data_IF_056118390592
#
_entry.id   IF_056118390592
#
_cell.length_a   1.000
_cell.length_b   1.000
_cell.length_c   1.000
_cell.angle_alpha   90.00
_cell.angle_beta   90.00
_cell.angle_gamma   90.00
#
_symmetry.space_group_name_H-M   'P 1'
#
loop_
_entity.id
_entity.type
_entity.pdbx_description
1 polymer ?
#
# COMPACT_ATOMS: atom_id res chain seq x y z
N UNK A 1 -18.56 8.28 -22.37
CA UNK A 1 -19.20 8.20 -21.15
C UNK A 1 -17.72 8.29 -20.48
N UNK A 2 -17.57 9.26 -19.93
CA UNK A 2 -16.10 9.48 -19.34
C UNK A 2 -16.53 9.45 -17.87
N UNK A 3 -16.53 8.59 -17.22
CA UNK A 3 -16.93 8.27 -15.84
C UNK A 3 -15.50 9.13 -14.92
N UNK A 4 -15.99 10.04 -14.37
CA UNK A 4 -14.73 10.80 -13.21
C UNK A 4 -14.58 9.80 -12.52
N UNK A 5 -13.16 9.37 -12.18
CA UNK A 5 -12.93 8.37 -10.46
C UNK A 5 -12.80 9.46 -9.61
N UNK A 6 -13.20 8.77 -8.32
CA UNK A 6 -13.77 9.29 -7.44
C UNK A 6 -12.83 9.05 -6.73
N UNK A 7 -11.85 10.45 -6.42
CA UNK A 7 -10.71 10.83 -6.16
C UNK A 7 -11.27 11.34 -4.48
N UNK A 8 -10.86 9.96 -3.31
CA UNK A 8 -10.89 10.88 -2.18
C UNK A 8 -9.36 10.80 -1.82
N UNK A 9 -9.45 12.26 -1.26
CA UNK A 9 -7.47 12.43 -0.59
C UNK A 9 -8.33 12.22 1.13
N UNK A 10 -7.69 12.03 2.21
CA UNK A 10 -7.73 12.44 3.25
C UNK A 10 -7.68 13.71 3.92
N UNK A 11 -8.63 14.65 3.12
CA UNK A 11 -8.44 16.00 3.95
C UNK A 11 -9.61 15.47 5.15
N UNK A 12 -8.64 15.44 6.03
CA UNK A 12 -9.45 15.54 7.63
C UNK A 12 -10.61 17.05 7.31
N UNK A 13 -11.62 16.69 7.72
CA UNK A 13 -12.41 17.91 7.80
C UNK A 13 -12.82 17.24 8.89
N UNK A 14 -12.44 18.35 10.66
CA UNK A 14 -12.81 17.89 11.79
C UNK A 14 -12.07 17.12 12.73
N UNK A 15 -10.93 16.83 12.54
CA UNK A 15 -10.01 15.77 13.24
C UNK A 15 -10.50 14.26 14.26
N UNK A 16 -11.73 14.11 13.19
CA UNK A 16 -12.03 12.78 13.68
C UNK A 16 -11.14 11.71 12.79
N UNK A 17 -10.96 10.93 13.28
CA UNK A 17 -10.12 9.59 12.60
C UNK A 17 -11.62 8.87 11.88
N UNK A 18 -11.78 9.14 11.06
CA UNK A 18 -13.05 7.54 10.67
C UNK A 18 -12.06 6.54 10.34
N UNK A 19 -12.16 5.96 11.81
CA UNK A 19 -11.90 4.18 12.02
C UNK A 19 -12.88 3.37 11.19
N UNK A 20 -13.15 3.60 9.66
CA UNK A 20 -13.38 2.47 9.45
C UNK A 20 -12.39 1.37 9.67
N UNK A 21 -13.09 0.12 9.80
CA UNK A 21 -12.38 -1.02 10.33
C UNK A 21 -11.36 -1.67 9.27
N UNK A 22 -10.16 -1.53 9.79
CA UNK A 22 -8.41 -2.06 8.66
C UNK A 22 -9.62 -3.50 8.15
N UNK A 23 -9.49 -3.75 6.89
CA UNK A 23 -9.73 -5.29 6.17
C UNK A 23 -8.14 -6.11 5.94
N UNK A 24 -7.00 -4.88 5.58
CA UNK A 24 -6.27 -5.50 5.73
C UNK A 24 -4.88 -4.79 6.40
N UNK A 25 -4.02 -5.62 7.14
CA UNK A 25 -2.82 -5.45 8.02
C UNK A 25 -1.61 -5.80 8.11
N UNK A 26 -0.66 -5.04 7.76
CA UNK A 26 0.96 -5.73 7.60
C UNK A 26 1.16 -6.14 8.94
N UNK A 27 1.77 -7.47 8.68
CA UNK A 27 2.27 -7.63 9.98
C UNK A 27 3.62 -8.31 10.31
N UNK A 28 4.36 -8.54 9.08
CA UNK A 28 5.63 -8.79 9.24
C UNK A 28 6.48 -8.65 7.53
N UNK A 29 7.58 -7.83 7.06
CA UNK A 29 7.58 -7.84 6.11
C UNK A 29 9.00 -7.74 6.31
N UNK A 30 9.58 -9.20 5.04
CA UNK A 30 11.10 -9.03 4.85
C UNK A 30 11.40 -8.85 3.58
N UNK A 31 12.00 -7.71 2.60
CA UNK A 31 12.58 -7.95 1.50
C UNK A 31 13.64 -7.51 1.02
N UNK A 32 14.40 -8.10 0.26
CA UNK A 32 15.99 -7.48 -0.35
C UNK A 32 16.33 -7.44 -2.14
N UNK A 33 17.16 -7.19 -2.14
CA UNK A 33 17.51 -6.35 -3.44
C UNK A 33 18.91 -5.61 -3.71
N UNK A 34 19.49 -5.95 -4.69
CA UNK A 34 21.00 -5.27 -5.22
C UNK A 34 20.94 -6.14 -6.46
N UNK A 35 22.57 -5.27 -7.05
CA UNK A 35 22.82 -5.58 -8.26
C UNK A 35 23.36 -7.27 -8.44
N UNK A 36 22.77 -7.83 -9.22
CA UNK A 36 23.36 -8.94 -9.40
C UNK A 36 22.71 -10.00 -8.41
N UNK A 37 21.46 -9.60 -7.93
CA UNK A 37 20.93 -10.55 -7.15
C UNK A 37 19.41 -10.31 -7.30
N UNK A 38 18.32 -11.66 -7.43
CA UNK A 38 16.92 -11.78 -7.88
C UNK A 38 16.39 -11.05 -6.52
N UNK A 39 15.54 -9.64 -6.83
CA UNK A 39 14.83 -9.21 -5.76
C UNK A 39 13.67 -10.19 -5.64
N UNK A 40 13.11 -10.15 -4.14
CA UNK A 40 11.98 -11.10 -3.54
C UNK A 40 11.95 -9.91 -2.25
N UNK A 41 10.59 -10.51 -1.64
CA UNK A 41 9.80 -10.56 -0.54
C UNK A 41 8.93 -11.67 0.07
N UNK A 42 9.36 -11.57 1.66
CA UNK A 42 8.44 -12.39 2.21
C UNK A 42 7.32 -11.81 3.01
N UNK A 43 6.19 -11.32 3.42
CA UNK A 43 5.22 -10.87 3.51
C UNK A 43 3.95 -11.35 4.24
N UNK A 44 3.90 -11.16 6.02
CA UNK A 44 2.49 -11.65 6.63
C UNK A 44 1.57 -9.98 6.81
N UNK A 45 0.62 -10.67 6.26
CA UNK A 45 -0.38 -9.41 6.08
C UNK A 45 -1.55 -9.96 7.09
N UNK A 46 -2.37 -9.58 7.74
CA UNK A 46 -3.76 -10.04 8.65
C UNK A 46 -5.00 -9.66 7.77
N UNK A 47 -6.03 -10.56 7.26
CA UNK A 47 -6.94 -10.13 6.51
C UNK A 47 -8.13 -10.38 7.30
N UNK A 48 -9.07 -9.42 7.70
CA UNK A 48 -10.46 -9.64 8.59
C UNK A 48 -10.02 -10.30 9.70
N UNK A 49 -8.38 -10.20 10.58
CA UNK A 49 -8.62 -10.64 11.32
C UNK A 49 -7.42 -11.89 11.90
N UNK A 50 -7.44 -13.01 10.26
CA UNK A 50 -6.99 -13.92 9.78
C UNK A 50 -5.54 -13.73 9.51
N UNK A 51 -4.49 -14.31 9.97
CA UNK A 51 -2.94 -13.57 9.41
C UNK A 51 -3.04 -14.84 8.46
N UNK A 52 -1.93 -14.32 7.04
CA UNK A 52 -1.76 -15.02 6.16
C UNK A 52 -0.26 -14.61 6.00
N UNK A 53 0.85 -15.66 5.13
CA UNK A 53 2.07 -15.74 4.73
C UNK A 53 2.31 -15.81 3.34
N UNK A 54 3.36 -14.95 2.55
CA UNK A 54 3.46 -15.10 1.33
C UNK A 54 4.51 -14.50 0.37
N UNK A 55 5.50 -15.41 0.13
CA UNK A 55 6.49 -14.86 -0.69
C UNK A 55 6.74 -14.86 -2.17
N UNK A 56 7.81 -14.00 -2.93
CA UNK A 56 8.04 -13.66 -4.33
C UNK A 56 8.70 -12.86 -4.96
N UNK A 57 8.97 -12.50 -6.06
CA UNK A 57 9.45 -12.31 -6.69
C UNK A 57 9.21 -10.35 -7.39
N UNK A 58 10.40 -9.67 -7.92
CA UNK A 58 9.83 -8.59 -7.93
C UNK A 58 11.13 -7.95 -8.87
N UNK A 59 10.98 -6.84 -9.63
CA UNK A 59 11.49 -5.62 -10.59
C UNK A 59 12.58 -5.04 -9.71
N UNK A 60 12.53 -5.22 -7.95
CA UNK A 60 12.98 -4.68 -6.79
C UNK A 60 12.17 -5.19 -5.73
N UNK A 61 13.03 -5.01 -4.70
CA UNK A 61 12.21 -5.40 -2.98
C UNK A 61 10.89 -4.44 -3.10
N UNK A 62 10.73 -3.26 -3.57
CA UNK A 62 9.49 -2.67 -3.32
C UNK A 62 8.31 -3.27 -4.36
N UNK A 63 8.88 -3.38 -5.60
CA UNK A 63 8.00 -4.09 -6.72
C UNK A 63 7.78 -5.81 -5.80
N UNK A 64 8.69 -6.42 -5.97
CA UNK A 64 8.48 -7.74 -5.05
C UNK A 64 7.49 -7.74 -3.49
N UNK A 65 7.32 -6.72 -2.77
CA UNK A 65 6.39 -6.60 -2.08
C UNK A 65 5.24 -6.33 -2.08
N UNK A 66 4.88 -5.45 -3.24
CA UNK A 66 3.46 -5.30 -3.48
C UNK A 66 3.07 -6.58 -4.40
N UNK A 67 3.82 -6.71 -5.27
CA UNK A 67 2.95 -8.44 -6.10
C UNK A 67 2.99 -9.69 -4.83
N UNK A 68 3.70 -9.63 -3.88
CA UNK A 68 2.95 -10.62 -2.88
C UNK A 68 1.94 -9.97 -1.89
N UNK A 69 1.85 -9.20 -1.38
CA UNK A 69 0.63 -8.22 -1.12
C UNK A 69 -0.22 -8.50 -1.94
N UNK A 70 -0.31 -8.25 -2.97
CA UNK A 70 -1.38 -8.13 -4.05
C UNK A 70 -2.10 -9.31 -4.05
N UNK A 71 -1.08 -10.41 -4.11
CA UNK A 71 -1.26 -11.95 -4.41
C UNK A 71 -1.91 -12.35 -3.12
N UNK A 72 -1.63 -12.19 -1.70
CA UNK A 72 -2.53 -12.83 -0.68
C UNK A 72 -3.54 -12.23 -0.62
N UNK A 73 -3.87 -11.00 -0.78
CA UNK A 73 -5.29 -10.13 -0.62
C UNK A 73 -5.99 -10.37 -1.85
N UNK A 74 -5.50 -10.98 -2.87
CA UNK A 74 -6.67 -11.63 -4.21
C UNK A 74 -6.88 -10.14 -4.53
N UNK A 75 -6.20 -8.99 -5.17
CA UNK A 75 -6.93 -7.87 -5.13
C UNK A 75 -6.57 -7.81 -7.11
N UNK A 76 -7.12 -6.87 -7.34
CA UNK A 76 -7.03 -6.52 -9.16
C UNK A 76 -6.42 -5.04 -9.31
N UNK A 77 -6.42 -4.40 -8.19
CA UNK A 77 -5.82 -2.91 -8.05
C UNK A 77 -4.61 -3.20 -9.15
N UNK A 78 -4.65 -2.05 -10.00
CA UNK A 78 -3.26 -1.72 -10.67
C UNK A 78 -2.99 -0.30 -9.79
N UNK A 79 -1.44 -0.26 -9.53
CA UNK A 79 -0.69 0.93 -8.94
C UNK A 79 -0.80 1.65 -10.88
N UNK A 80 -1.38 3.22 -10.15
CA UNK A 80 -1.44 3.86 -11.31
C UNK A 80 0.38 5.12 -10.87
N UNK A 81 -0.04 5.45 -9.87
CA UNK A 81 1.29 6.25 -9.23
C UNK A 81 1.98 5.74 -8.39
N UNK A 82 3.32 5.94 -7.91
CA UNK A 82 4.01 5.36 -6.65
C UNK A 82 5.10 6.64 -6.69
N UNK A 83 5.40 7.35 -5.70
CA UNK A 83 6.50 8.33 -5.24
C UNK A 83 7.02 7.79 -3.23
N UNK A 84 8.19 8.25 -3.43
CA UNK A 84 8.80 8.38 -2.07
C UNK A 84 9.49 9.45 -1.99
N UNK A 85 9.22 10.28 -1.04
CA UNK A 85 10.03 11.43 -0.38
C UNK A 85 10.89 11.03 1.11
N UNK A 86 11.75 12.03 1.47
CA UNK A 86 11.87 12.19 2.75
C UNK A 86 11.55 13.01 3.50
N UNK A 87 10.61 13.40 4.86
CA UNK A 87 10.00 13.85 5.33
C UNK A 87 11.22 14.72 6.82
N UNK A 88 12.27 15.50 5.93
CA UNK A 88 12.89 16.65 6.44
C UNK A 88 14.39 16.34 5.44
N UNK A 89 15.83 17.00 6.29
CA UNK A 89 16.72 16.97 5.97
C UNK A 89 17.78 16.19 6.90
N UNK A 90 18.82 15.26 6.19
CA UNK A 90 19.67 14.41 6.84
C UNK A 90 19.19 13.38 6.30
N UNK A 91 20.09 12.48 7.29
CA UNK A 91 20.26 10.90 6.39
C UNK A 91 19.53 9.93 7.70
N UNK A 92 19.07 10.43 8.72
CA UNK A 92 17.81 9.56 9.64
C UNK A 92 16.71 10.22 10.05
N UNK A 93 16.29 10.77 9.02
CA UNK A 93 14.86 10.87 8.25
C UNK A 93 14.09 9.65 8.34
N UNK A 94 12.76 9.70 8.73
CA UNK A 94 11.40 9.00 7.94
C UNK A 94 11.48 9.32 6.56
N UNK A 95 11.01 8.31 5.81
CA UNK A 95 10.89 8.40 4.51
C UNK A 95 9.39 8.34 4.02
N UNK A 96 8.51 8.93 3.45
CA UNK A 96 6.78 8.80 3.12
C UNK A 96 7.05 8.36 2.05
N UNK A 97 6.33 7.20 1.91
CA UNK A 97 5.51 6.69 0.54
C UNK A 97 3.96 6.89 0.30
N UNK A 98 4.07 7.33 -1.39
CA UNK A 98 2.08 7.78 -1.60
C UNK A 98 2.28 6.36 -2.60
N UNK A 99 0.98 5.89 -3.09
CA UNK A 99 0.42 4.70 -3.90
C UNK A 99 -1.07 5.25 -4.28
N UNK A 100 -0.87 5.58 -5.64
CA UNK A 100 -2.53 5.43 -5.83
C UNK A 100 -2.73 4.52 -6.52
N UNK A 101 -3.79 3.71 -6.46
CA UNK A 101 -4.14 2.21 -6.72
C UNK A 101 -5.49 2.71 -7.60
N UNK A 102 -5.73 2.09 -9.11
CA UNK A 102 -6.94 1.96 -9.55
C UNK A 102 -7.77 0.56 -9.60
N UNK A 103 -8.93 0.38 -9.43
CA UNK A 103 -9.78 -0.70 -9.49
C UNK A 103 -11.33 -0.26 -9.98
N UNK A 104 -11.83 -0.84 -10.73
CA UNK A 104 -13.27 -0.91 -11.20
C UNK A 104 -14.06 0.61 -11.32
N UNK A 105 -12.70 1.41 -11.80
CA UNK A 105 -12.95 2.44 -11.66
C UNK A 105 -12.95 3.67 -10.53
N UNK A 106 -13.31 3.01 -9.43
CA UNK A 106 -12.76 3.66 -7.96
C UNK A 106 -10.52 4.15 -8.18
N UNK A 107 -10.57 5.10 -7.19
CA UNK A 107 -9.33 5.16 -7.72
C UNK A 107 -9.24 6.06 -5.92
N UNK A 108 -7.47 5.08 -5.38
CA UNK A 108 -7.57 5.44 -3.96
C UNK A 108 -6.00 5.96 -3.78
N UNK A 109 -5.68 6.95 -2.50
CA UNK A 109 -4.11 7.27 -2.26
C UNK A 109 -4.28 6.91 -1.14
N UNK A 110 -3.38 5.98 -0.75
CA UNK A 110 -2.47 5.23 0.47
C UNK A 110 -1.43 6.20 0.49
N UNK A 111 -0.89 6.37 1.69
CA UNK A 111 0.09 6.99 2.05
C UNK A 111 1.43 5.80 3.46
N UNK A 112 2.48 5.67 3.31
CA UNK A 112 2.77 5.08 4.80
C UNK A 112 4.34 5.75 5.06
N UNK A 113 4.13 5.97 6.25
CA UNK A 113 6.05 6.44 6.75
C UNK A 113 6.47 5.49 7.59
N UNK A 114 8.02 5.39 7.57
CA UNK A 114 8.75 4.27 8.24
C UNK A 114 10.03 4.98 7.91
N UNK A 115 11.11 4.87 8.86
CA UNK A 115 12.32 4.59 8.65
C UNK A 115 12.92 3.96 7.57
N UNK A 116 12.36 2.56 7.35
CA UNK A 116 12.79 1.98 6.16
C UNK A 116 11.95 1.87 4.94
N UNK A 117 12.41 2.70 3.97
CA UNK A 117 11.31 3.13 2.81
C UNK A 117 10.37 1.72 2.03
N UNK A 118 11.26 0.30 2.32
CA UNK A 118 10.30 -0.44 1.75
C UNK A 118 9.39 -0.71 2.76
N UNK A 119 8.99 -0.65 4.00
CA UNK A 119 8.03 -0.64 4.89
C UNK A 119 7.21 0.38 4.74
N UNK A 120 7.89 1.64 4.46
CA UNK A 120 6.82 2.69 4.13
C UNK A 120 5.97 2.58 3.04
N UNK A 121 6.66 2.05 1.91
CA UNK A 121 6.24 1.90 0.77
C UNK A 121 4.93 0.17 1.06
N UNK A 122 5.02 -0.52 1.79
CA UNK A 122 4.18 -2.01 1.95
C UNK A 122 3.32 -1.20 2.44
N UNK A 123 3.11 -0.33 4.05
CA UNK A 123 2.45 0.48 4.62
C UNK A 123 1.27 1.22 3.63
N UNK A 124 1.58 2.08 2.64
CA UNK A 124 1.39 2.99 1.80
C UNK A 124 0.32 2.01 1.06
N UNK A 125 1.14 1.40 0.39
CA UNK A 125 -0.09 0.07 -0.67
C UNK A 125 -0.91 -0.42 0.11
N UNK A 126 -1.00 -1.30 1.80
CA UNK A 126 -1.91 -2.06 2.26
C UNK A 126 -3.24 -0.60 2.87
N UNK A 127 -2.71 1.26 3.30
CA UNK A 127 -3.45 1.91 3.13
C UNK A 127 -4.33 2.49 1.91
N UNK A 128 -3.97 2.36 0.82
CA UNK A 128 -4.30 2.36 -0.56
C UNK A 128 -5.39 1.07 -0.47
N UNK A 129 -5.17 0.16 -0.18
CA UNK A 129 -6.02 -1.22 -0.38
C UNK A 129 -7.23 -1.00 0.07
N UNK A 130 -6.88 -1.14 1.34
CA UNK A 130 -8.12 -0.78 2.54
C UNK A 130 -9.21 0.39 2.21
N UNK A 131 -8.15 1.62 1.70
CA UNK A 131 -8.92 2.72 1.22
C UNK A 131 -10.04 2.37 -0.25
N UNK A 132 -9.61 1.63 -0.70
CA UNK A 132 -10.25 1.17 -2.18
C UNK A 132 -10.94 0.28 -2.13
N UNK A 133 -11.10 -0.64 -0.83
CA UNK A 133 -12.07 -1.74 -0.62
C UNK A 133 -13.35 -0.68 0.29
N UNK A 134 -13.03 0.54 0.64
CA UNK A 134 -13.86 0.98 1.93
C UNK A 134 -14.82 1.88 0.31
N UNK A 135 -14.42 2.28 -0.62
CA UNK A 135 -14.98 3.11 -1.66
C UNK A 135 -15.43 2.17 -2.44
N UNK A 136 -15.28 0.54 -2.45
CA UNK A 136 -16.58 -0.37 -3.56
C UNK A 136 -17.01 -0.55 -2.42
N UNK A 137 -17.23 -0.89 -1.28
CA UNK A 137 -17.90 -1.31 -0.34
C UNK A 137 -19.41 0.19 0.17
N UNK A 138 -18.89 1.18 -0.02
CA UNK A 138 -20.19 2.31 0.15
C UNK A 138 -20.66 2.96 -1.00
N UNK A 139 -20.20 3.03 -2.23
CA UNK A 139 -20.87 2.95 -3.14
C UNK A 139 -21.44 2.44 -4.11
N UNK A 140 -21.85 1.46 -4.18
CA UNK A 140 -22.65 0.07 -4.30
C UNK A 140 -23.54 -0.27 -3.57
#
# INVERSE_FOLDING_TARGET
MNGKAVIFDDISKNGERFSAKEIFKLISLNAAGGKSIIPYASVGVEINGESVLGSGFGNGPIDATFNVIKELVGSKAELVEFSVRAIGKGTDVPGEAEVELKEKGFISIGRGVDSDIITASAKAYINGLNRLEHLKANLV
#
